data_IF_136533534409
#
_entry.id   IF_136533534409
#
_cell.length_a   1.000
_cell.length_b   1.000
_cell.length_c   1.000
_cell.angle_alpha   90.00
_cell.angle_beta   90.00
_cell.angle_gamma   90.00
#
_symmetry.space_group_name_H-M   'P 1'
#
loop_
_entity.id
_entity.type
_entity.pdbx_description
1 polymer ?
#
# COMPACT_ATOMS: atom_id res chain seq x y z
N UNK A 1 -37.24 25.22 20.92
CA UNK A 1 -36.19 24.47 21.46
C UNK A 1 -35.41 23.55 20.38
N UNK A 2 -33.74 24.10 20.03
CA UNK A 2 -33.07 23.52 19.32
C UNK A 2 -32.71 21.86 19.24
N UNK A 3 -33.19 21.42 18.09
CA UNK A 3 -32.21 20.03 17.96
C UNK A 3 -30.90 19.83 17.69
N UNK A 4 -30.31 19.20 19.12
CA UNK A 4 -28.97 19.40 19.00
C UNK A 4 -28.95 17.27 19.27
N UNK A 5 -28.83 16.99 18.24
CA UNK A 5 -28.75 15.34 17.95
C UNK A 5 -26.56 15.74 17.91
N UNK A 6 -26.37 15.58 19.23
CA UNK A 6 -24.78 15.00 19.52
C UNK A 6 -24.48 13.80 19.14
N UNK A 7 -22.97 13.88 18.78
CA UNK A 7 -22.11 12.55 18.57
C UNK A 7 -22.62 11.21 17.22
N UNK A 8 -22.46 12.04 16.54
CA UNK A 8 -22.20 10.56 15.80
C UNK A 8 -20.57 10.28 15.02
N UNK A 9 -19.72 11.25 16.63
CA UNK A 9 -18.02 10.69 15.85
C UNK A 9 -18.00 9.84 16.40
N UNK A 10 -18.27 8.64 17.40
CA UNK A 10 -17.28 7.42 18.10
C UNK A 10 -17.41 6.67 17.53
N UNK A 11 -17.68 6.11 16.36
CA UNK A 11 -17.76 4.95 15.92
C UNK A 11 -16.75 4.46 14.16
N UNK A 12 -15.54 5.41 14.56
CA UNK A 12 -14.42 5.53 13.26
C UNK A 12 -13.51 5.10 13.61
N UNK A 13 -13.41 4.76 14.46
CA UNK A 13 -11.64 3.57 15.29
C UNK A 13 -11.39 2.39 15.07
N UNK A 14 -11.74 2.09 13.95
CA UNK A 14 -11.48 1.06 13.20
C UNK A 14 -10.46 0.97 12.84
N UNK A 15 -9.34 0.49 13.86
CA UNK A 15 -7.63 0.12 13.26
C UNK A 15 -7.46 0.04 12.17
N UNK A 16 -7.42 1.51 11.50
CA UNK A 16 -6.43 2.30 10.62
C UNK A 16 -5.14 2.00 10.70
N UNK A 17 -4.60 1.02 10.52
CA UNK A 17 -3.12 0.11 9.45
C UNK A 17 -2.60 1.58 9.59
N UNK A 18 -1.42 2.15 9.31
CA UNK A 18 -0.92 3.35 8.99
C UNK A 18 -0.98 3.22 7.57
N UNK A 19 -0.83 3.70 6.46
CA UNK A 19 -0.02 3.66 5.17
C UNK A 19 1.35 3.29 5.20
N UNK A 20 1.84 3.51 6.19
CA UNK A 20 3.47 3.04 6.35
C UNK A 20 3.94 1.56 7.49
N UNK A 21 3.08 1.37 8.16
CA UNK A 21 2.64 -0.52 8.15
C UNK A 21 1.93 -1.41 7.30
N UNK A 22 1.20 -0.76 6.17
CA UNK A 22 0.40 -1.74 5.57
C UNK A 22 1.79 -1.88 4.19
N UNK A 23 2.26 -0.86 3.98
CA UNK A 23 3.49 -0.74 2.90
C UNK A 23 4.73 -1.54 3.58
N UNK A 24 4.99 -1.40 4.75
CA UNK A 24 5.85 -2.33 5.43
C UNK A 24 5.99 -3.81 5.27
N UNK A 25 4.64 -4.14 5.38
CA UNK A 25 3.94 -5.15 5.61
C UNK A 25 3.52 -6.14 3.80
N UNK A 26 4.11 -5.01 3.00
CA UNK A 26 4.28 -5.34 1.82
C UNK A 26 5.38 -5.86 1.22
N UNK A 27 6.19 -4.86 1.34
CA UNK A 27 7.48 -5.18 1.53
C UNK A 27 8.11 -6.35 2.02
N UNK A 28 7.85 -6.70 3.65
CA UNK A 28 8.26 -7.94 3.95
C UNK A 28 8.03 -9.28 2.77
N UNK A 29 6.27 -9.36 2.32
CA UNK A 29 5.78 -10.00 1.48
C UNK A 29 6.70 -10.09 0.07
N UNK A 30 7.00 -9.41 -0.36
CA UNK A 30 7.76 -9.23 -1.53
C UNK A 30 9.00 -9.89 -1.64
N UNK A 31 9.97 -9.29 -0.33
CA UNK A 31 10.92 -9.96 0.30
C UNK A 31 10.92 -11.68 0.29
N UNK A 32 10.08 -11.92 0.51
CA UNK A 32 9.64 -13.75 1.03
C UNK A 32 9.22 -14.09 -0.41
N UNK A 33 8.89 -13.59 -1.63
CA UNK A 33 8.45 -13.80 -2.91
C UNK A 33 9.62 -13.89 -3.73
N UNK A 34 11.01 -12.75 -3.70
CA UNK A 34 11.85 -12.80 -4.07
C UNK A 34 12.74 -13.79 -4.00
N UNK A 35 12.67 -14.21 -2.67
CA UNK A 35 13.80 -15.30 -1.87
C UNK A 35 12.96 -16.43 -2.92
N UNK A 36 11.64 -16.90 -2.91
CA UNK A 36 10.91 -17.80 -3.28
C UNK A 36 11.41 -18.42 -4.74
N UNK A 37 11.58 -16.90 -5.76
CA UNK A 37 12.17 -16.64 -7.02
C UNK A 37 13.07 -16.89 -7.64
N UNK A 38 14.20 -16.90 -6.51
CA UNK A 38 16.10 -17.29 -6.53
C UNK A 38 15.54 -18.57 -6.11
N UNK A 39 14.83 -19.28 -5.18
CA UNK A 39 15.37 -20.98 -5.25
C UNK A 39 14.63 -21.99 -6.29
N UNK A 40 13.18 -21.45 -7.00
CA UNK A 40 12.92 -21.89 -7.86
C UNK A 40 13.55 -21.81 -9.42
N UNK A 41 14.49 -20.68 -9.48
CA UNK A 41 15.23 -20.67 -10.61
C UNK A 41 16.62 -21.32 -10.26
N UNK A 42 17.12 -21.78 -9.15
CA UNK A 42 17.93 -22.59 -9.19
C UNK A 42 17.61 -24.32 -8.89
N UNK A 43 16.42 -24.39 -9.11
CA UNK A 43 15.70 -25.75 -9.13
C UNK A 43 15.72 -25.96 -10.85
N UNK A 44 15.29 -24.74 -11.60
CA UNK A 44 14.98 -25.04 -12.88
C UNK A 44 16.30 -24.99 -13.43
N UNK A 45 17.53 -24.22 -13.22
CA UNK A 45 18.69 -25.09 -13.53
C UNK A 45 19.52 -25.99 -13.42
N UNK A 46 19.12 -27.01 -12.17
CA UNK A 46 19.86 -28.04 -11.53
C UNK A 46 18.35 -29.39 -12.49
N UNK A 47 17.18 -28.81 -12.73
CA UNK A 47 16.01 -29.89 -12.98
C UNK A 47 16.22 -29.88 -14.98
N UNK A 48 16.29 -31.77 -15.19
CA UNK A 48 16.41 -32.06 -16.42
C UNK A 48 15.26 -32.78 -16.90
N UNK A 49 14.31 -32.93 -16.43
CA UNK A 49 13.10 -33.22 -17.19
C UNK A 49 12.06 -32.01 -17.60
N UNK A 50 12.29 -31.75 -19.12
CA UNK A 50 11.13 -30.91 -19.76
C UNK A 50 9.90 -30.17 -19.21
N UNK A 51 9.18 -31.57 -18.65
CA UNK A 51 7.93 -31.12 -18.16
C UNK A 51 7.59 -30.45 -16.68
N UNK A 52 9.21 -30.79 -16.07
CA UNK A 52 9.26 -29.85 -14.80
C UNK A 52 9.67 -28.31 -15.23
N UNK A 53 10.46 -28.26 -16.19
CA UNK A 53 10.86 -27.56 -16.03
C UNK A 53 9.95 -26.41 -16.68
N UNK A 54 9.11 -26.81 -17.45
CA UNK A 54 7.96 -25.76 -17.52
C UNK A 54 7.09 -25.48 -16.44
N UNK A 55 6.66 -26.64 -15.79
CA UNK A 55 6.03 -25.95 -14.52
C UNK A 55 6.38 -24.74 -13.52
N UNK A 56 7.78 -25.28 -13.45
CA UNK A 56 8.95 -23.96 -12.88
C UNK A 56 8.97 -22.70 -13.26
N UNK A 57 9.38 -22.79 -14.41
CA UNK A 57 9.32 -21.84 -15.02
C UNK A 57 7.97 -20.97 -15.23
N UNK A 58 6.73 -21.78 -15.19
CA UNK A 58 4.89 -20.85 -15.05
C UNK A 58 5.41 -20.43 -13.49
N UNK A 59 5.62 -20.92 -12.39
CA UNK A 59 5.50 -20.90 -11.15
C UNK A 59 6.75 -19.55 -10.60
N UNK A 60 7.30 -19.47 -11.35
CA UNK A 60 8.57 -18.50 -11.49
C UNK A 60 7.81 -17.07 -12.15
N UNK A 61 7.13 -16.93 -13.23
CA UNK A 61 5.92 -15.75 -13.72
C UNK A 61 5.05 -15.53 -12.72
N UNK A 62 5.00 -16.52 -12.14
CA UNK A 62 2.97 -16.11 -11.37
C UNK A 62 3.46 -15.26 -10.15
N UNK A 63 4.96 -15.82 -9.57
CA UNK A 63 5.37 -15.13 -8.41
C UNK A 63 6.12 -13.57 -9.02
N UNK A 64 6.28 -13.46 -9.71
CA UNK A 64 7.08 -12.54 -10.60
C UNK A 64 5.84 -11.21 -10.84
N UNK A 65 4.81 -11.64 -11.19
CA UNK A 65 3.36 -11.64 -11.54
C UNK A 65 3.02 -10.92 -10.21
N UNK A 66 2.83 -11.62 -9.37
CA UNK A 66 2.39 -11.28 -7.90
C UNK A 66 3.15 -10.18 -7.19
N UNK A 67 4.72 -10.10 -7.33
CA UNK A 67 5.54 -9.28 -7.20
C UNK A 67 4.96 -8.04 -7.66
N UNK A 68 5.07 -7.83 -9.01
CA UNK A 68 5.04 -6.78 -9.88
C UNK A 68 3.42 -5.91 -8.91
N UNK A 69 2.64 -7.15 -8.90
CA UNK A 69 0.98 -6.33 -8.54
C UNK A 69 1.30 -5.43 -6.90
N UNK A 70 1.97 -6.07 -6.31
CA UNK A 70 2.25 -5.94 -4.56
C UNK A 70 3.01 -4.58 -4.70
N UNK A 71 4.14 -4.20 -5.66
CA UNK A 71 4.36 -2.83 -5.85
C UNK A 71 3.62 -2.18 -6.68
N UNK A 72 2.81 -2.23 -7.34
CA UNK A 72 1.39 -1.24 -7.80
C UNK A 72 0.63 -1.34 -7.04
N UNK A 73 0.73 -1.95 -5.75
CA UNK A 73 -0.50 -1.57 -4.79
C UNK A 73 0.70 -0.52 -3.66
N UNK A 74 1.54 -0.57 -3.35
CA UNK A 74 2.40 0.22 -2.71
C UNK A 74 2.79 1.54 -3.45
N UNK A 75 2.82 2.01 -5.06
CA UNK A 75 2.44 3.18 -5.13
C UNK A 75 1.01 3.86 -5.58
N UNK A 76 -0.09 2.77 -5.35
CA UNK A 76 -1.06 3.59 -5.00
C UNK A 76 -1.47 4.28 -3.67
N UNK A 77 -0.29 3.46 -2.35
CA UNK A 77 -0.67 3.72 -1.00
C UNK A 77 -0.06 5.18 -1.03
N UNK A 78 1.03 5.03 -1.61
CA UNK A 78 2.03 6.53 -1.64
C UNK A 78 1.64 7.60 -2.31
N UNK A 79 0.75 7.52 -3.66
CA UNK A 79 -0.10 8.09 -4.08
C UNK A 79 -1.18 9.22 -3.59
N UNK A 80 -1.67 8.10 -2.54
CA UNK A 80 -2.97 8.39 -2.03
C UNK A 80 -2.23 9.31 -0.71
N UNK A 81 -1.11 8.64 -0.01
CA UNK A 81 -0.62 9.49 0.85
C UNK A 81 -0.26 10.97 0.25
N UNK A 82 0.22 10.88 -0.62
CA UNK A 82 0.59 12.62 -1.32
C UNK A 82 -0.11 13.20 -1.19
N UNK A 83 -1.51 12.84 -1.99
CA UNK A 83 -2.98 13.65 -2.05
C UNK A 83 -3.52 14.15 -0.92
N UNK A 84 -3.21 13.02 0.28
CA UNK A 84 -3.78 13.44 1.87
C UNK A 84 -3.00 14.12 2.42
N UNK A 85 -1.91 14.21 1.76
CA UNK A 85 -1.10 15.45 2.94
C UNK A 85 -1.27 16.46 1.92
N UNK A 86 -1.40 17.09 1.00
CA UNK A 86 -1.66 18.13 -0.02
C UNK A 86 -2.79 18.51 0.19
N UNK A 87 -3.75 18.00 0.19
CA UNK A 87 -5.23 18.21 1.24
C UNK A 87 -5.26 19.21 2.40
N UNK A 88 -4.25 18.38 3.65
CA UNK A 88 -4.21 19.11 4.86
C UNK A 88 -3.54 20.39 4.49
N UNK A 89 -2.28 19.98 3.90
CA UNK A 89 -1.73 21.19 4.15
C UNK A 89 -2.56 23.18 3.24
N UNK A 90 -3.02 22.52 2.08
CA UNK A 90 -4.03 23.58 1.73
C UNK A 90 -4.77 24.11 2.75
N UNK A 91 -5.86 22.98 3.57
CA UNK A 91 -6.59 23.46 4.49
C UNK A 91 -6.28 24.02 5.37
N UNK A 92 -4.87 24.29 5.75
CA UNK A 92 -3.97 24.60 7.07
C UNK A 92 -3.97 25.84 6.62
N UNK A 93 -3.61 26.29 5.27
CA UNK A 93 -3.05 27.63 4.68
C UNK A 93 -4.76 28.43 4.24
N UNK A 94 -5.67 27.75 4.11
CA UNK A 94 -6.82 28.29 3.94
C UNK A 94 -7.87 28.70 5.33
N UNK A 95 -7.58 28.02 6.26
CA UNK A 95 -7.59 28.19 7.83
C UNK A 95 -7.09 29.61 8.34
N UNK A 96 -5.92 29.73 8.14
CA UNK A 96 -4.70 30.69 8.47
C UNK A 96 -5.23 32.06 7.42
N UNK A 97 -5.70 31.48 6.29
CA UNK A 97 -6.08 32.72 5.63
C UNK A 97 -7.02 33.46 6.19
N UNK A 98 -8.11 32.94 6.10
CA UNK A 98 -9.75 32.82 6.97
C UNK A 98 -9.35 33.32 8.14
N UNK A 99 -8.46 33.44 9.44
CA UNK A 99 -8.34 33.99 10.36
C UNK A 99 -7.90 35.19 10.45
N UNK A 100 -6.84 35.56 9.29
CA UNK A 100 -5.97 36.73 9.19
C UNK A 100 -7.07 37.99 8.74
N UNK A 101 -8.24 37.06 8.21
CA UNK A 101 -9.37 38.14 7.92
C UNK A 101 -10.10 38.44 8.15
N UNK A 102 -10.49 37.85 9.59
CA UNK A 102 -11.32 38.07 10.90
C UNK A 102 -10.50 38.83 11.49
N UNK A 103 -9.76 39.44 11.74
CA UNK A 103 -8.45 40.32 12.62
C UNK A 103 -8.63 41.60 12.13
N UNK A 104 -9.12 41.83 11.05
CA UNK A 104 -8.79 43.07 10.28
C UNK A 104 -10.32 43.71 10.37
#
# INVERSE_FOLDING_TARGET
>A
MVSSVLSGSARRMELSVSAQDQISMILKSIKGLRKKVVLLQKQLMEETDPQARVLLSKQIQDLQNTIALLERQIAQIEEAERRRAQMRQQAQLDMAAEHKRREQ
#
